data_IF_256625748965
#
_entry.id   IF_256625748965
#
_cell.length_a   1.000
_cell.length_b   1.000
_cell.length_c   1.000
_cell.angle_alpha   90.00
_cell.angle_beta   90.00
_cell.angle_gamma   90.00
#
_symmetry.space_group_name_H-M   'P 1'
#
loop_
_entity.id
_entity.type
_entity.pdbx_description
1 polymer ?
#
# COMPACT_ATOMS: atom_id res chain seq x y z
N UNK A 1 -8.14 36.11 -37.80
CA UNK A 1 -8.02 35.92 -36.45
C UNK A 1 -8.57 34.85 -35.51
N UNK A 2 -7.84 34.14 -35.39
CA UNK A 2 -7.91 32.43 -35.28
C UNK A 2 -9.01 32.39 -33.96
N UNK A 3 -9.72 31.50 -34.28
CA UNK A 3 -10.73 30.48 -33.10
C UNK A 3 -9.51 29.38 -32.32
N UNK A 4 -9.58 29.43 -31.48
CA UNK A 4 -8.71 28.56 -30.73
C UNK A 4 -9.60 26.97 -30.58
N UNK A 5 -9.67 26.22 -30.81
CA UNK A 5 -10.80 25.34 -30.96
C UNK A 5 -10.11 24.07 -29.61
N UNK A 6 -10.93 24.13 -28.41
CA UNK A 6 -10.59 23.13 -27.39
C UNK A 6 -11.16 21.84 -27.74
N UNK A 7 -11.53 21.05 -28.60
CA UNK A 7 -11.76 19.88 -29.18
C UNK A 7 -11.13 18.56 -29.42
N UNK A 8 -9.71 18.80 -28.44
CA UNK A 8 -9.11 17.46 -28.70
C UNK A 8 -8.58 16.85 -27.18
N UNK A 9 -9.87 16.91 -26.24
CA UNK A 9 -9.85 16.29 -25.25
C UNK A 9 -10.64 14.73 -24.70
N UNK A 10 -11.36 14.26 -26.05
CA UNK A 10 -12.25 13.52 -25.71
C UNK A 10 -12.18 11.81 -26.77
N UNK A 11 -11.02 11.95 -27.38
CA UNK A 11 -10.27 10.94 -28.65
C UNK A 11 -10.23 9.79 -28.06
N UNK A 12 -9.60 9.86 -26.46
CA UNK A 12 -9.25 8.61 -25.93
C UNK A 12 -10.56 7.39 -25.25
N UNK A 13 -11.73 7.53 -25.09
CA UNK A 13 -12.30 7.00 -24.16
C UNK A 13 -13.63 6.28 -25.89
N UNK A 14 -13.03 6.82 -26.89
CA UNK A 14 -14.22 6.27 -27.92
C UNK A 14 -13.25 4.56 -28.74
N UNK A 15 -12.21 4.95 -28.82
CA UNK A 15 -11.51 3.94 -29.78
C UNK A 15 -10.82 2.40 -29.48
N UNK A 16 -11.39 1.80 -28.66
CA UNK A 16 -10.95 0.51 -28.57
C UNK A 16 -11.84 -0.60 -29.15
N UNK A 17 -11.44 -0.80 -30.82
CA UNK A 17 -12.36 -1.38 -31.38
C UNK A 17 -12.44 -2.99 -31.31
N UNK A 18 -13.51 -3.57 -30.82
CA UNK A 18 -14.21 -4.66 -30.27
C UNK A 18 -14.62 -5.74 -31.47
N UNK A 19 -13.43 -6.51 -32.00
CA UNK A 19 -13.89 -7.50 -32.71
C UNK A 19 -13.99 -8.76 -31.40
N UNK A 20 -15.13 -9.29 -31.10
CA UNK A 20 -15.20 -10.65 -31.03
C UNK A 20 -14.85 -11.58 -31.75
N UNK A 21 -13.78 -12.69 -31.65
CA UNK A 21 -13.55 -13.91 -31.77
C UNK A 21 -15.42 -14.65 -32.08
N UNK A 22 -15.88 -14.72 -33.70
CA UNK A 22 -16.98 -16.01 -34.05
C UNK A 22 -16.58 -17.33 -33.05
N UNK A 23 -17.44 -18.24 -32.65
CA UNK A 23 -17.31 -19.46 -32.05
C UNK A 23 -17.18 -20.52 -32.79
N UNK A 24 -15.93 -21.16 -33.11
CA UNK A 24 -15.91 -22.18 -33.11
C UNK A 24 -15.69 -23.49 -32.61
N UNK A 25 -16.15 -24.45 -33.09
CA UNK A 25 -16.70 -25.55 -32.39
C UNK A 25 -15.33 -26.51 -31.60
N UNK A 26 -15.75 -27.60 -30.81
CA UNK A 26 -14.28 -27.98 -30.03
C UNK A 26 -13.72 -29.32 -30.66
N UNK A 27 -12.63 -29.19 -30.87
CA UNK A 27 -11.14 -30.24 -31.26
C UNK A 27 -10.76 -30.48 -29.67
N UNK A 28 -11.07 -31.85 -29.76
CA UNK A 28 -10.36 -32.37 -28.53
C UNK A 28 -8.72 -32.26 -28.74
N UNK A 29 -7.94 -31.97 -27.74
CA UNK A 29 -6.83 -31.92 -27.27
C UNK A 29 -6.06 -32.71 -25.95
N UNK A 30 -5.46 -33.79 -26.40
CA UNK A 30 -5.14 -34.79 -24.81
C UNK A 30 -4.55 -33.72 -23.69
N UNK A 31 -5.12 -34.04 -22.22
CA UNK A 31 -4.55 -34.02 -21.24
C UNK A 31 -2.79 -34.50 -21.36
N UNK A 32 -2.02 -33.21 -20.98
CA UNK A 32 -0.86 -33.52 -20.51
C UNK A 32 -0.81 -33.34 -18.84
N UNK A 33 -0.11 -33.63 -18.25
CA UNK A 33 -0.29 -32.82 -16.38
C UNK A 33 0.28 -31.88 -16.11
N UNK A 34 0.03 -31.28 -15.10
CA UNK A 34 -0.15 -30.17 -14.81
C UNK A 34 1.62 -29.66 -14.27
N UNK A 35 2.84 -29.38 -14.54
CA UNK A 35 3.83 -28.63 -13.78
C UNK A 35 3.54 -28.33 -12.55
N UNK A 36 3.65 -28.47 -11.29
CA UNK A 36 3.41 -27.54 -10.11
C UNK A 36 4.38 -26.78 -10.10
N UNK A 37 4.35 -25.40 -10.08
CA UNK A 37 5.32 -24.57 -9.79
C UNK A 37 5.67 -24.71 -8.13
N UNK A 38 6.80 -25.56 -7.80
CA UNK A 38 7.50 -25.55 -6.39
C UNK A 38 8.12 -23.81 -6.29
N UNK A 39 7.63 -22.64 -6.15
CA UNK A 39 8.59 -21.53 -5.91
C UNK A 39 9.26 -22.12 -3.75
N UNK A 40 10.07 -23.15 -4.43
CA UNK A 40 11.02 -23.03 -3.10
C UNK A 40 11.58 -21.99 -2.38
N UNK A 41 11.28 -21.81 -0.97
CA UNK A 41 11.53 -20.15 0.10
C UNK A 41 13.46 -21.09 0.40
N UNK A 42 13.56 -20.15 -0.10
CA UNK A 42 15.26 -19.87 0.31
C UNK A 42 15.67 -20.34 2.23
N UNK A 43 16.12 -20.91 2.37
CA UNK A 43 16.30 -21.46 4.33
C UNK A 43 16.57 -19.70 4.77
N UNK A 44 16.64 -19.71 5.87
CA UNK A 44 16.76 -18.41 6.64
C UNK A 44 18.20 -18.67 7.78
N UNK A 45 19.11 -18.11 6.20
CA UNK A 45 20.66 -18.30 7.35
C UNK A 45 20.56 -16.85 8.23
N UNK A 46 21.41 -17.29 9.29
CA UNK A 46 21.55 -16.94 10.47
C UNK A 46 22.77 -16.04 9.83
N UNK A 47 23.40 -14.99 9.46
CA UNK A 47 24.24 -14.34 8.94
C UNK A 47 24.43 -12.99 8.61
N UNK A 48 24.83 -11.93 9.33
CA UNK A 48 25.10 -10.53 9.13
C UNK A 48 23.83 -9.44 9.48
N UNK A 49 23.81 -8.16 10.03
CA UNK A 49 23.05 -6.92 10.39
C UNK A 49 22.58 -6.26 9.08
N UNK A 50 22.73 -6.91 7.48
CA UNK A 50 21.61 -5.73 6.87
C UNK A 50 20.89 -6.82 5.87
N UNK A 51 20.13 -7.44 5.86
CA UNK A 51 18.88 -7.59 4.98
C UNK A 51 18.78 -6.68 3.34
N UNK A 52 19.49 -6.58 2.44
CA UNK A 52 19.18 -6.22 1.36
C UNK A 52 17.99 -6.60 0.93
N UNK A 53 16.96 -5.89 0.09
CA UNK A 53 16.13 -6.46 -1.01
C UNK A 53 17.37 -6.76 -2.30
N UNK A 54 18.46 -7.99 -2.35
CA UNK A 54 19.04 -8.03 -3.56
C UNK A 54 18.06 -8.88 -3.94
N UNK A 55 18.36 -8.16 -5.59
CA UNK A 55 17.40 -8.56 -6.49
C UNK A 55 17.13 -9.41 -7.07
N UNK A 56 16.09 -10.56 -6.31
CA UNK A 56 15.06 -11.71 -6.34
C UNK A 56 13.95 -10.93 -6.61
N UNK A 57 13.52 -10.04 -7.26
CA UNK A 57 12.38 -9.92 -7.62
C UNK A 57 12.17 -9.98 -9.38
N UNK A 58 12.39 -10.87 -9.58
CA UNK A 58 12.64 -11.77 -11.29
C UNK A 58 11.16 -11.22 -12.48
N UNK A 59 9.65 -11.29 -11.47
CA UNK A 59 8.91 -10.64 -11.85
C UNK A 59 8.67 -9.13 -11.97
N UNK A 60 9.68 -8.06 -11.61
CA UNK A 60 9.53 -6.65 -11.59
C UNK A 60 10.75 -6.16 -12.54
N UNK A 61 11.76 -7.55 -12.75
CA UNK A 61 12.78 -6.94 -14.11
C UNK A 61 12.23 -7.45 -15.45
N UNK A 62 11.27 -7.99 -15.58
CA UNK A 62 10.18 -8.47 -16.91
C UNK A 62 9.47 -7.29 -17.23
N UNK A 63 8.74 -6.50 -15.86
CA UNK A 63 7.71 -5.61 -16.18
C UNK A 63 8.85 -4.41 -16.81
N UNK A 64 10.07 -4.21 -16.45
CA UNK A 64 10.88 -3.08 -17.11
C UNK A 64 11.63 -2.83 -18.44
N UNK A 65 11.17 -4.24 -18.88
CA UNK A 65 11.52 -3.98 -20.70
C UNK A 65 10.43 -3.86 -21.49
N UNK A 66 9.13 -3.62 -20.87
CA UNK A 66 8.15 -3.25 -21.59
C UNK A 66 8.09 -1.61 -21.84
N UNK A 67 7.30 -1.52 -23.00
CA UNK A 67 7.72 0.11 -23.59
C UNK A 67 6.56 1.09 -22.67
N UNK A 68 5.50 0.19 -22.11
CA UNK A 68 4.67 0.85 -20.85
C UNK A 68 4.75 0.23 -20.12
N UNK A 69 6.24 -0.41 -19.70
CA UNK A 69 6.62 -1.00 -18.20
C UNK A 69 6.38 0.20 -17.04
N UNK A 70 6.60 -1.13 -16.50
CA UNK A 70 7.33 -0.02 -14.64
C UNK A 70 8.60 -0.13 -14.59
N UNK A 71 9.46 0.79 -14.62
CA UNK A 71 11.18 1.10 -13.99
C UNK A 71 11.07 0.86 -12.26
N UNK A 72 12.09 0.03 -12.03
CA UNK A 72 12.11 -0.16 -10.93
C UNK A 72 13.70 0.05 -10.58
N UNK A 73 13.40 1.11 -9.43
CA UNK A 73 14.65 1.53 -8.95
C UNK A 73 15.04 2.05 -7.14
N UNK A 74 16.32 1.73 -6.91
CA UNK A 74 16.91 2.26 -5.79
C UNK A 74 16.25 3.33 -5.07
N UNK A 75 15.30 3.39 -3.80
CA UNK A 75 15.07 4.61 -3.58
C UNK A 75 16.20 5.60 -2.73
N UNK A 76 17.09 5.83 -4.10
CA UNK A 76 18.75 6.14 -3.23
C UNK A 76 17.97 7.96 -3.47
N UNK A 77 18.12 8.80 -2.16
CA UNK A 77 18.11 10.17 -1.64
C UNK A 77 18.76 11.07 -2.97
N UNK A 78 19.81 10.49 -3.50
CA UNK A 78 20.78 11.77 -4.43
C UNK A 78 20.00 11.16 -6.15
N UNK A 79 18.98 10.44 -5.87
CA UNK A 79 18.32 10.62 -7.16
C UNK A 79 17.23 11.71 -7.63
N UNK A 80 17.71 12.76 -8.75
CA UNK A 80 16.88 14.21 -9.10
C UNK A 80 15.68 13.93 -9.26
N UNK A 81 14.83 12.42 -9.36
CA UNK A 81 13.86 12.30 -10.26
C UNK A 81 12.92 11.95 -9.12
N UNK A 82 13.28 11.47 -8.31
CA UNK A 82 12.76 11.76 -6.73
C UNK A 82 12.01 12.81 -5.60
N UNK A 83 10.80 12.88 -5.82
CA UNK A 83 10.35 13.81 -5.06
C UNK A 83 10.25 14.13 -3.81
N UNK A 84 10.92 15.00 -3.31
CA UNK A 84 11.32 15.82 -2.17
C UNK A 84 10.34 15.32 -1.20
N UNK A 85 8.84 15.15 -0.91
CA UNK A 85 7.98 15.04 -0.49
C UNK A 85 8.45 13.55 0.01
N UNK A 86 8.08 12.63 -0.97
CA UNK A 86 8.91 11.55 -1.04
C UNK A 86 10.27 11.12 -0.36
N UNK A 87 11.21 11.74 -0.49
CA UNK A 87 12.58 11.64 0.55
C UNK A 87 12.09 12.01 1.91
N UNK A 88 11.25 13.09 2.44
CA UNK A 88 10.46 13.30 3.71
C UNK A 88 10.02 12.46 3.90
N UNK A 89 8.95 11.66 3.91
CA UNK A 89 8.12 10.29 4.23
C UNK A 89 9.14 8.75 4.05
N UNK A 90 10.10 8.88 3.31
CA UNK A 90 11.08 7.45 3.62
C UNK A 90 11.94 8.09 4.52
N UNK A 91 12.48 9.19 4.74
CA UNK A 91 13.09 9.53 6.27
C UNK A 91 12.38 9.34 7.46
N UNK A 92 11.19 9.62 7.71
CA UNK A 92 10.40 9.66 8.41
C UNK A 92 10.23 8.11 8.63
N UNK A 93 9.52 7.71 8.15
CA UNK A 93 9.27 5.85 7.97
C UNK A 93 10.54 5.05 8.19
N UNK A 94 11.83 5.44 7.83
CA UNK A 94 13.07 5.01 7.93
C UNK A 94 13.64 4.89 9.62
N UNK A 95 13.94 6.09 9.77
CA UNK A 95 14.14 6.87 11.04
C UNK A 95 13.48 7.50 12.15
N UNK A 96 12.10 6.48 12.40
CA UNK A 96 11.34 6.92 13.66
C UNK A 96 12.03 6.63 14.95
N UNK A 97 12.01 7.49 15.93
CA UNK A 97 12.49 7.55 17.20
C UNK A 97 11.60 7.55 18.10
N UNK A 98 11.30 7.21 18.96
CA UNK A 98 10.83 6.97 20.20
C UNK A 98 9.39 6.50 19.36
N UNK A 99 9.39 4.63 19.11
CA UNK A 99 8.09 4.46 18.85
C UNK A 99 7.72 3.79 19.84
N UNK A 100 8.06 3.14 21.12
CA UNK A 100 7.49 2.26 22.08
C UNK A 100 6.50 3.28 22.68
N UNK A 101 5.22 3.52 23.28
CA UNK A 101 4.35 4.45 23.85
C UNK A 101 4.54 4.40 25.04
N UNK A 102 5.10 5.45 25.61
CA UNK A 102 5.71 5.64 27.29
C UNK A 102 4.68 5.01 28.13
N UNK A 103 3.63 4.68 27.97
CA UNK A 103 2.74 3.81 28.96
C UNK A 103 2.97 2.74 29.15
N UNK A 104 3.86 2.20 28.07
CA UNK A 104 4.60 0.88 28.48
C UNK A 104 5.79 0.38 28.79
N UNK A 105 6.30 1.68 29.17
CA UNK A 105 8.05 1.98 30.22
C UNK A 105 8.01 0.72 31.03
N UNK A 106 7.38 1.02 31.69
CA UNK A 106 7.28 0.64 33.59
C UNK A 106 6.60 -1.11 33.30
N UNK A 107 6.01 -1.47 31.84
CA UNK A 107 5.82 -3.20 31.90
C UNK A 107 7.41 -3.64 30.95
N UNK A 108 7.85 -2.99 30.18
CA UNK A 108 8.87 -3.39 29.39
C UNK A 108 9.94 -3.46 30.18
N UNK A 109 10.36 -2.48 30.96
CA UNK A 109 11.54 -2.34 32.39
C UNK A 109 11.40 -3.97 33.14
N UNK A 110 10.31 -4.45 33.67
CA UNK A 110 9.74 -5.55 34.46
C UNK A 110 10.08 -6.31 33.36
N UNK A 111 10.02 -6.91 32.13
CA UNK A 111 10.60 -7.67 31.11
C UNK A 111 11.93 -7.82 31.27
N UNK A 112 12.87 -6.55 31.41
CA UNK A 112 14.00 -6.72 31.00
C UNK A 112 14.54 -7.11 32.46
N UNK A 113 13.85 -7.13 33.14
CA UNK A 113 14.16 -7.71 35.06
C UNK A 113 14.08 -9.25 34.97
N UNK A 114 13.59 -9.83 34.08
CA UNK A 114 13.11 -10.94 34.60
C UNK A 114 13.71 -12.15 33.71
N UNK A 115 14.17 -11.84 31.69
CA UNK A 115 14.95 -11.82 31.42
C UNK A 115 15.99 -11.86 31.28
N UNK A 116 16.97 -13.13 31.70
CA UNK A 116 18.36 -12.77 31.61
C UNK A 116 18.97 -12.74 30.43
N UNK A 117 18.24 -12.77 29.36
CA UNK A 117 18.53 -11.85 27.95
C UNK A 117 18.56 -10.55 27.44
N UNK A 118 19.19 -9.46 27.28
CA UNK A 118 18.72 -8.15 27.73
C UNK A 118 17.87 -7.62 26.28
N UNK A 119 16.75 -7.22 26.64
CA UNK A 119 16.45 -6.09 25.74
C UNK A 119 17.17 -5.03 25.82
N UNK A 120 18.60 -4.85 25.68
CA UNK A 120 19.35 -3.93 25.62
C UNK A 120 19.09 -2.47 24.53
N UNK A 121 17.89 -2.80 23.97
CA UNK A 121 17.93 -2.05 22.81
C UNK A 121 16.84 -0.89 22.99
N UNK A 122 16.16 -1.39 24.54
CA UNK A 122 15.62 -0.28 24.89
C UNK A 122 15.69 0.96 25.82
N UNK A 123 16.42 1.36 25.28
CA UNK A 123 17.11 3.16 25.84
C UNK A 123 15.54 4.12 26.40
N UNK A 124 16.06 5.02 26.94
CA UNK A 124 15.40 5.88 27.26
C UNK A 124 14.93 6.63 25.83
N UNK A 125 15.79 6.76 24.89
CA UNK A 125 15.01 7.40 23.71
C UNK A 125 14.11 6.40 22.73
N UNK A 126 13.89 4.93 22.94
CA UNK A 126 12.81 4.44 22.20
C UNK A 126 11.01 4.77 22.49
N UNK A 127 11.33 5.14 23.65
CA UNK A 127 9.81 5.80 24.05
C UNK A 127 9.55 6.96 23.60
N UNK A 128 7.99 6.92 22.96
CA UNK A 128 7.39 8.31 22.86
C UNK A 128 7.76 9.42 23.99
N UNK A 129 8.56 10.53 23.08
CA UNK A 129 7.88 11.83 24.03
C UNK A 129 6.82 12.41 23.09
N UNK A 130 5.58 12.77 24.09
CA UNK A 130 3.82 12.77 23.84
C UNK A 130 4.03 13.97 22.92
N UNK A 131 4.56 14.94 22.89
CA UNK A 131 4.58 15.54 22.03
C UNK A 131 5.09 16.13 20.85
N UNK A 132 5.79 15.17 20.17
CA UNK A 132 6.77 15.58 18.70
C UNK A 132 6.11 14.65 17.66
N UNK A 133 5.85 13.20 17.95
CA UNK A 133 6.28 12.31 16.98
C UNK A 133 5.26 11.91 16.56
N UNK A 134 3.73 11.77 16.89
CA UNK A 134 3.00 11.42 15.86
C UNK A 134 1.37 12.21 16.54
N UNK A 135 0.33 12.19 14.93
CA UNK A 135 -1.15 12.17 15.31
C UNK A 135 -1.66 11.74 16.07
N UNK A 136 -2.09 11.64 17.59
CA UNK A 136 -2.32 10.82 18.67
C UNK A 136 -4.11 10.37 17.94
N UNK A 137 -4.81 10.86 17.46
CA UNK A 137 -6.19 10.39 16.84
C UNK A 137 -5.75 9.42 16.31
N UNK A 138 -4.32 8.94 15.14
CA UNK A 138 -4.56 7.92 14.33
C UNK A 138 -3.80 6.81 15.25
N UNK A 139 -3.02 6.69 16.29
CA UNK A 139 -2.56 5.56 16.69
C UNK A 139 -3.14 5.03 18.28
N UNK A 140 -4.02 4.15 18.02
CA UNK A 140 -4.69 3.64 18.68
C UNK A 140 -4.06 2.98 20.28
N UNK A 141 -4.32 3.07 21.43
CA UNK A 141 -3.66 2.23 22.27
C UNK A 141 -3.50 1.11 22.22
N UNK A 142 -2.08 0.29 22.29
CA UNK A 142 -1.99 -0.80 21.68
C UNK A 142 -1.37 -1.24 23.51
N UNK A 143 -1.22 -2.99 23.42
CA UNK A 143 -0.96 -3.99 24.52
C UNK A 143 0.08 -4.15 24.29
N UNK A 144 1.44 -4.61 25.33
CA UNK A 144 2.57 -5.16 24.79
C UNK A 144 2.72 -6.35 24.87
N UNK A 145 1.44 -7.35 25.37
CA UNK A 145 0.95 -8.63 25.08
C UNK A 145 0.78 -8.79 23.62
N UNK A 146 -0.11 -8.38 22.90
CA UNK A 146 -0.47 -8.32 21.55
C UNK A 146 1.14 -8.20 20.36
N UNK A 147 1.97 -6.74 21.07
CA UNK A 147 3.17 -6.98 20.06
C UNK A 147 3.77 -8.31 20.85
N UNK A 148 3.97 -9.07 21.74
CA UNK A 148 4.66 -9.73 22.37
C UNK A 148 3.85 -11.26 21.45
N UNK A 149 2.83 -11.56 21.01
CA UNK A 149 2.04 -12.22 20.73
C UNK A 149 2.79 -12.66 18.90
N UNK A 150 2.29 -11.48 18.23
CA UNK A 150 3.30 -11.07 17.11
C UNK A 150 4.99 -11.43 16.76
N UNK A 151 4.98 -11.15 17.64
CA UNK A 151 6.74 -11.97 17.78
C UNK A 151 7.03 -13.33 18.06
N UNK A 152 6.65 -13.66 18.98
CA UNK A 152 6.16 -15.24 18.79
C UNK A 152 5.17 -15.65 17.79
N UNK A 153 4.47 -15.38 16.99
CA UNK A 153 3.85 -16.07 15.68
C UNK A 153 4.60 -15.71 14.69
N UNK A 154 6.05 -14.60 14.56
CA UNK A 154 6.86 -15.10 13.51
C UNK A 154 7.61 -15.60 13.77
N UNK A 155 8.16 -15.98 14.68
CA UNK A 155 8.97 -16.92 15.15
C UNK A 155 9.10 -18.15 15.32
N UNK A 156 7.45 -18.82 15.90
CA UNK A 156 6.79 -19.92 14.69
C UNK A 156 6.47 -19.83 13.31
N UNK A 157 6.24 -18.95 12.42
CA UNK A 157 6.22 -18.93 10.99
C UNK A 157 7.14 -19.33 10.69
N UNK A 158 8.56 -18.41 10.97
CA UNK A 158 9.77 -18.64 10.97
C UNK A 158 10.43 -20.51 10.60
N UNK A 159 10.01 -20.70 12.44
CA UNK A 159 10.57 -22.04 12.66
C UNK A 159 9.83 -23.36 11.54
N UNK A 160 8.29 -23.45 11.62
CA UNK A 160 7.69 -23.99 10.89
C UNK A 160 7.66 -23.89 9.27
N UNK A 161 8.20 -22.53 8.97
CA UNK A 161 8.25 -22.62 7.28
C UNK A 161 6.94 -22.28 6.74
N UNK A 162 6.21 -21.70 7.60
CA UNK A 162 4.92 -21.11 7.04
C UNK A 162 4.93 -20.38 5.63
N UNK A 163 4.03 -20.99 4.51
CA UNK A 163 3.83 -20.50 3.72
C UNK A 163 2.68 -18.84 3.91
N UNK A 164 2.43 -17.98 2.93
CA UNK A 164 2.72 -16.78 2.41
C UNK A 164 0.92 -16.42 3.29
N UNK A 165 0.00 -17.54 3.03
CA UNK A 165 -1.05 -17.63 4.15
C UNK A 165 -0.79 -17.48 5.57
N UNK A 166 -0.01 -18.59 5.51
CA UNK A 166 0.58 -18.93 7.30
C UNK A 166 0.58 -17.46 7.80
N UNK A 167 1.68 -17.28 7.21
CA UNK A 167 2.31 -15.48 7.31
C UNK A 167 1.33 -14.31 7.78
N UNK A 168 0.74 -14.52 6.38
CA UNK A 168 -0.64 -13.16 6.36
C UNK A 168 -1.57 -13.65 7.80
N UNK A 169 -1.70 -14.84 8.03
CA UNK A 169 -2.83 -14.77 8.94
C UNK A 169 -2.24 -14.79 10.83
N UNK A 170 -0.94 -15.16 11.07
CA UNK A 170 -0.28 -15.33 11.74
C UNK A 170 0.39 -13.90 12.35
N UNK A 171 0.64 -13.30 11.72
CA UNK A 171 1.77 -12.34 11.74
C UNK A 171 1.15 -11.10 11.64
N UNK A 172 0.77 -10.50 10.04
CA UNK A 172 1.00 -9.69 8.91
C UNK A 172 -0.91 -8.82 9.49
N UNK A 173 -1.66 -9.79 9.48
CA UNK A 173 -3.04 -9.46 9.66
C UNK A 173 -3.03 -8.63 11.24
N UNK A 174 -2.44 -9.23 11.96
CA UNK A 174 -2.37 -9.61 13.59
C UNK A 174 -1.69 -7.80 13.81
N UNK A 175 -0.54 -8.15 13.37
CA UNK A 175 -0.08 -6.78 13.12
C UNK A 175 -0.61 -5.35 12.55
N UNK A 176 -1.43 -5.43 11.44
CA UNK A 176 -2.22 -4.48 10.44
C UNK A 176 -3.65 -3.86 11.82
N UNK A 177 -3.99 -5.30 12.53
CA UNK A 177 -4.71 -4.78 13.28
C UNK A 177 -4.70 -4.53 14.73
N UNK A 178 -3.55 -4.33 15.06
CA UNK A 178 -2.90 -3.55 16.35
C UNK A 178 -2.73 -2.08 15.66
N UNK A 179 -1.73 -1.71 14.57
CA UNK A 179 -1.67 -0.63 14.00
C UNK A 179 -3.22 0.45 13.72
N UNK A 180 -3.68 -0.55 13.07
CA UNK A 180 -5.68 0.52 12.76
C UNK A 180 -6.59 0.43 13.99
N UNK A 181 -6.43 -0.54 14.79
CA UNK A 181 -7.23 -0.89 15.72
C UNK A 181 -6.88 -0.55 17.37
N UNK A 182 -5.92 -1.22 17.63
CA UNK A 182 -5.15 -1.43 18.80
C UNK A 182 -5.97 -2.16 19.53
N UNK A 183 -6.05 -1.59 20.91
CA UNK A 183 -6.96 -2.26 22.03
C UNK A 183 -8.51 -2.46 21.03
N UNK A 184 -9.08 -1.41 21.18
CA UNK A 184 -10.69 -1.41 20.32
C UNK A 184 -11.13 -2.21 19.55
N UNK A 185 -12.38 -2.62 19.28
CA UNK A 185 -13.02 -3.66 18.69
C UNK A 185 -13.10 -2.56 16.99
N UNK A 186 -12.73 -3.43 16.45
CA UNK A 186 -12.79 -3.19 14.81
C UNK A 186 -14.61 -1.89 14.69
N UNK A 187 -13.97 -1.00 14.56
CA UNK A 187 -15.05 0.42 15.08
C UNK A 187 -15.20 1.27 13.77
N UNK A 188 -15.74 2.26 13.34
CA UNK A 188 -16.30 2.72 12.61
C UNK A 188 -15.50 3.99 12.61
N UNK A 189 -14.32 3.96 11.83
CA UNK A 189 -13.31 4.67 11.57
C UNK A 189 -13.18 5.03 10.01
N UNK A 190 -12.19 6.14 9.52
CA UNK A 190 -12.66 6.68 8.29
C UNK A 190 -10.96 5.82 7.69
N UNK A 191 -10.02 5.41 8.54
CA UNK A 191 -8.91 4.70 8.34
C UNK A 191 -9.04 3.28 8.28
N UNK A 192 -9.30 2.53 7.48
CA UNK A 192 -9.22 1.20 7.32
C UNK A 192 -8.42 0.03 7.11
N UNK A 193 -8.16 -0.97 6.59
CA UNK A 193 -7.27 -1.91 6.21
C UNK A 193 -8.40 -2.87 5.69
N UNK A 194 -8.24 -3.86 4.64
CA UNK A 194 -8.85 -5.15 4.27
C UNK A 194 -8.10 -6.13 3.22
N UNK A 195 -7.99 -7.38 3.70
CA UNK A 195 -6.90 -8.33 3.04
C UNK A 195 -8.17 -8.86 1.85
N UNK A 196 -7.00 -8.81 0.60
CA UNK A 196 -7.39 -8.48 -0.62
C UNK A 196 -6.68 -9.78 -1.53
N UNK A 197 -6.59 -10.81 -1.03
CA UNK A 197 -5.64 -11.77 -1.68
C UNK A 197 -6.49 -12.13 -3.06
N UNK A 198 -7.30 -12.48 -3.44
CA UNK A 198 -8.56 -12.41 -4.75
C UNK A 198 -8.73 -10.95 -5.77
N UNK A 199 -7.55 -9.75 -5.22
CA UNK A 199 -7.69 -8.17 -5.92
C UNK A 199 -7.15 -8.35 -7.03
N UNK A 200 -7.78 -8.69 -7.77
CA UNK A 200 -6.81 -8.35 -9.17
C UNK A 200 -6.71 -7.26 -9.77
N UNK A 201 -5.65 -6.39 -10.14
CA UNK A 201 -5.74 -5.32 -10.79
C UNK A 201 -6.24 -4.80 -12.16
N UNK A 202 -7.51 -4.17 -12.43
CA UNK A 202 -7.98 -3.89 -13.57
C UNK A 202 -7.58 -4.08 -14.73
N UNK A 203 -8.19 -4.91 -15.98
CA UNK A 203 -7.07 -5.33 -17.37
C UNK A 203 -6.89 -3.89 -17.38
N UNK A 204 -7.54 -2.61 -17.72
CA UNK A 204 -7.28 -1.66 -18.05
C UNK A 204 -5.87 -0.81 -17.50
N UNK A 205 -5.70 -1.65 -16.77
CA UNK A 205 -4.18 -1.11 -16.31
C UNK A 205 -3.24 -2.49 -15.86
N UNK A 206 -3.48 -3.08 -16.40
CA UNK A 206 -2.46 -4.51 -16.66
C UNK A 206 -1.55 -3.80 -17.06
N UNK A 207 -0.20 -3.79 -17.44
CA UNK A 207 0.90 -4.04 -18.15
C UNK A 207 0.92 -4.66 -19.40
N UNK A 208 0.86 -4.71 -20.20
CA UNK A 208 0.54 -5.65 -21.51
C UNK A 208 1.57 -6.54 -20.93
N UNK A 209 1.18 -8.24 -21.25
CA UNK A 209 1.93 -9.18 -20.70
C UNK A 209 2.45 -9.79 -19.28
N UNK A 210 1.71 -8.48 -18.36
CA UNK A 210 2.39 -8.63 -16.69
C UNK A 210 1.30 -9.55 -16.51
N UNK A 211 1.25 -10.55 -15.64
CA UNK A 211 0.56 -11.33 -14.72
C UNK A 211 0.76 -10.77 -13.76
N UNK A 212 -0.07 -9.88 -12.96
CA UNK A 212 -0.11 -9.11 -11.98
C UNK A 212 0.04 -9.66 -10.47
N UNK A 213 1.25 -9.64 -9.76
CA UNK A 213 1.29 -9.90 -8.69
C UNK A 213 -0.27 -9.43 -7.49
N UNK A 214 -0.59 -10.93 -6.75
CA UNK A 214 -1.55 -10.13 -6.18
C UNK A 214 -1.61 -8.84 -4.52
N UNK A 215 -2.38 -8.34 -4.73
CA UNK A 215 -2.35 -7.15 -3.52
C UNK A 215 -2.35 -8.14 -1.89
N UNK A 216 -1.67 -8.54 -1.20
CA UNK A 216 -2.73 -9.39 -0.10
C UNK A 216 -3.48 -8.41 1.13
N UNK A 217 -3.16 -6.98 1.52
CA UNK A 217 -3.79 -6.16 1.48
C UNK A 217 -4.11 -4.85 1.46
N UNK A 218 -5.14 -4.02 1.65
CA UNK A 218 -5.34 -2.60 0.90
C UNK A 218 -5.63 -1.72 1.90
N UNK A 219 -4.99 -0.66 2.12
CA UNK A 219 -5.39 0.32 3.11
C UNK A 219 -6.05 1.20 2.40
N UNK A 220 -7.14 1.94 3.17
CA UNK A 220 -8.56 2.78 2.61
C UNK A 220 -9.16 3.22 3.58
N UNK A 221 -9.61 4.53 2.98
CA UNK A 221 -10.45 5.79 3.57
C UNK A 221 -11.75 5.07 3.16
N UNK A 222 -12.46 5.37 4.13
CA UNK A 222 -13.61 4.84 4.12
C UNK A 222 -14.76 5.76 4.72
N UNK A 223 -14.71 6.90 3.67
CA UNK A 223 -15.10 8.61 3.59
C UNK A 223 -17.13 8.56 4.40
N UNK A 224 -17.33 7.45 4.47
CA UNK A 224 -18.95 7.51 5.23
C UNK A 224 -18.56 7.85 6.63
N UNK A 225 -17.45 7.53 7.29
CA UNK A 225 -16.80 8.38 8.53
C UNK A 225 -16.15 9.29 8.91
N UNK A 226 -15.87 9.93 7.34
CA UNK A 226 -15.43 11.41 7.86
C UNK A 226 -16.43 12.57 8.49
N UNK A 227 -15.87 13.63 9.26
CA UNK A 227 -16.79 14.79 10.16
C UNK A 227 -17.69 14.97 8.82
N UNK A 228 -16.60 15.35 7.71
CA UNK A 228 -17.96 15.92 6.22
C UNK A 228 -18.51 14.94 5.58
N UNK A 229 -20.02 15.14 5.80
CA UNK A 229 -20.21 14.14 4.92
C UNK A 229 -20.30 14.06 3.46
N UNK A 230 -19.50 15.64 2.91
CA UNK A 230 -19.47 15.50 1.87
C UNK A 230 -18.94 14.75 0.28
N UNK A 231 -17.78 14.47 0.65
CA UNK A 231 -17.42 13.42 -0.14
C UNK A 231 -18.18 12.22 -0.16
N UNK A 232 -18.15 11.47 0.97
CA UNK A 232 -19.24 10.28 0.54
C UNK A 232 -20.22 10.53 -0.30
N UNK A 233 -21.20 11.62 -0.18
CA UNK A 233 -22.09 11.82 -0.86
C UNK A 233 -21.76 12.15 -2.42
N UNK A 234 -20.38 12.59 -2.65
CA UNK A 234 -19.74 13.05 -4.13
C UNK A 234 -19.64 11.49 -4.90
N UNK A 235 -18.49 10.44 -3.74
CA UNK A 235 -18.59 9.24 -4.26
C UNK A 235 -19.99 8.35 -4.73
N UNK A 236 -20.60 8.48 -3.96
CA UNK A 236 -21.80 7.55 -4.44
C UNK A 236 -22.49 8.58 -5.96
N UNK A 237 -22.56 9.73 -5.99
CA UNK A 237 -23.10 10.56 -6.95
C UNK A 237 -21.86 10.00 -8.02
N UNK A 238 -20.67 9.77 -8.11
CA UNK A 238 -20.02 9.89 -9.26
C UNK A 238 -19.79 8.49 -9.67
N UNK A 239 -19.67 7.64 -8.83
CA UNK A 239 -19.64 6.58 -9.29
C UNK A 239 -20.37 5.75 -10.62
N UNK A 240 -21.23 5.87 -10.31
CA UNK A 240 -22.61 5.20 -11.27
C UNK A 240 -22.10 5.88 -12.83
N UNK A 241 -21.11 6.52 -13.12
CA UNK A 241 -21.02 7.58 -14.12
C UNK A 241 -19.93 6.90 -14.52
N UNK A 242 -19.11 6.22 -13.76
CA UNK A 242 -17.44 5.50 -14.26
C UNK A 242 -17.77 4.28 -14.77
N UNK A 243 -16.97 3.72 -15.88
CA UNK A 243 -16.99 3.01 -16.78
C UNK A 243 -16.93 2.12 -15.90
N UNK A 244 -16.18 1.59 -14.37
CA UNK A 244 -16.46 0.31 -13.96
C UNK A 244 -17.05 0.32 -12.54
N UNK A 245 -17.91 1.44 -12.58
CA UNK A 245 -18.54 2.56 -11.30
C UNK A 245 -17.19 2.51 -10.00
N UNK A 246 -16.16 2.04 -10.09
CA UNK A 246 -14.85 2.32 -9.55
C UNK A 246 -14.44 4.09 -9.35
N UNK A 247 -14.17 4.49 -8.18
CA UNK A 247 -13.03 5.39 -8.26
C UNK A 247 -11.44 5.13 -8.07
N UNK A 248 -11.11 3.92 -7.91
CA UNK A 248 -9.70 3.31 -7.93
C UNK A 248 -9.56 2.75 -9.13
N UNK A 249 -8.38 1.44 -9.23
CA UNK A 249 -7.79 0.33 -9.94
C UNK A 249 -8.44 -0.86 -9.43
N UNK A 250 -8.70 -0.77 -8.52
CA UNK A 250 -9.25 -2.26 -8.25
C UNK A 250 -10.86 -2.48 -8.73
N UNK A 251 -11.31 -3.73 -9.60
CA UNK A 251 -12.44 -4.16 -9.83
C UNK A 251 -13.08 -5.08 -8.27
N UNK A 252 -12.29 -4.98 -7.01
CA UNK A 252 -12.95 -5.50 -6.25
C UNK A 252 -14.16 -4.34 -5.32
N UNK A 253 -15.37 -5.39 -5.54
CA UNK A 253 -16.57 -4.61 -5.09
C UNK A 253 -16.65 -3.99 -3.67
N UNK A 254 -16.11 -4.60 -2.87
CA UNK A 254 -15.65 -4.10 -1.68
C UNK A 254 -14.56 -2.61 -1.15
N UNK A 255 -14.11 -2.50 -2.56
CA UNK A 255 -12.88 -1.49 -2.45
C UNK A 255 -13.59 -0.60 -3.56
N UNK A 256 -14.36 -0.29 -4.61
CA UNK A 256 -14.88 0.22 -5.43
C UNK A 256 -14.92 1.52 -4.94
N UNK A 257 -15.45 2.20 -4.03
CA UNK A 257 -16.00 2.96 -3.41
C UNK A 257 -15.23 3.87 -1.93
N UNK A 258 -13.92 3.30 -2.00
CA UNK A 258 -13.06 3.66 -0.77
C UNK A 258 -11.67 3.91 -1.65
N UNK A 259 -11.03 5.42 -1.34
CA UNK A 259 -9.64 5.78 -1.69
C UNK A 259 -9.27 4.47 -1.32
N UNK A 260 -7.80 4.11 -1.80
CA UNK A 260 -6.71 3.62 -2.21
C UNK A 260 -5.79 4.30 -3.23
N UNK A 261 -6.25 4.68 -4.42
CA UNK A 261 -5.32 5.25 -5.12
C UNK A 261 -5.75 6.04 -6.34
N UNK A 262 -4.93 7.35 -6.73
CA UNK A 262 -5.41 8.04 -7.91
C UNK A 262 -6.07 7.46 -8.96
N UNK A 263 -7.42 7.48 -9.46
CA UNK A 263 -7.57 7.24 -10.97
C UNK A 263 -8.48 8.43 -11.42
N UNK A 264 -9.27 9.08 -10.11
CA UNK A 264 -10.54 9.67 -10.48
C UNK A 264 -10.75 11.16 -11.33
N UNK A 265 -9.35 11.45 -11.59
CA UNK A 265 -9.31 13.09 -11.84
C UNK A 265 -8.54 13.62 -12.84
N UNK A 266 -8.18 12.61 -13.83
CA UNK A 266 -7.82 13.23 -15.01
C UNK A 266 -6.38 13.63 -14.68
N UNK A 267 -6.05 14.80 -16.06
CA UNK A 267 -5.14 15.35 -16.21
C UNK A 267 -5.00 16.60 -14.46
N UNK A 268 -5.26 15.88 -13.47
CA UNK A 268 -4.96 16.87 -12.26
C UNK A 268 -4.36 15.76 -11.21
N UNK A 269 -3.84 14.51 -11.67
CA UNK A 269 -3.90 13.20 -10.98
C UNK A 269 -1.90 14.08 -10.36
N UNK A 270 -1.55 14.88 -11.45
CA UNK A 270 -0.05 15.49 -11.19
C UNK A 270 0.04 16.55 -10.05
N UNK A 271 -0.59 16.40 -9.29
CA UNK A 271 -0.72 17.28 -7.41
C UNK A 271 0.19 15.93 -6.21
N UNK A 272 -0.81 14.84 -6.51
CA UNK A 272 0.13 14.18 -6.04
C UNK A 272 1.19 13.25 -6.45
N UNK A 273 2.16 13.70 -5.90
CA UNK A 273 3.36 13.11 -6.28
C UNK A 273 4.09 11.60 -6.43
N UNK A 274 3.46 11.21 -5.76
CA UNK A 274 3.52 9.73 -5.76
C UNK A 274 2.71 8.62 -4.75
N UNK A 275 2.56 7.48 -4.67
CA UNK A 275 1.36 6.30 -4.18
C UNK A 275 2.40 5.96 -3.02
N UNK A 276 2.56 5.55 -1.41
CA UNK A 276 3.17 4.80 -1.08
C UNK A 276 2.75 3.37 -0.86
N UNK A 277 3.21 2.21 -0.94
CA UNK A 277 3.42 0.41 -0.23
C UNK A 277 4.19 -0.03 0.32
N UNK A 278 3.79 -1.01 0.73
CA UNK A 278 4.46 -1.93 1.69
C UNK A 278 4.62 -3.43 1.34
N UNK A 279 6.05 -3.76 1.04
CA UNK A 279 6.22 -5.51 0.17
C UNK A 279 6.51 -5.75 1.44
N UNK A 280 6.61 -6.99 2.11
CA UNK A 280 6.89 -7.53 3.29
C UNK A 280 6.87 -9.14 2.81
N UNK A 281 7.98 -9.80 3.19
CA UNK A 281 8.78 -11.01 2.96
C UNK A 281 9.38 -11.47 4.33
N UNK A 282 8.25 -12.75 4.53
CA UNK A 282 8.61 -13.02 6.10
C UNK A 282 8.10 -11.93 7.30
N UNK A 283 8.90 -11.78 8.42
CA UNK A 283 9.22 -11.29 9.41
C UNK A 283 9.52 -9.40 8.92
N UNK A 284 9.79 -9.24 7.59
CA UNK A 284 10.45 -7.69 7.51
C UNK A 284 9.52 -6.97 6.50
N UNK A 285 9.71 -5.70 6.62
CA UNK A 285 8.81 -4.59 6.11
C UNK A 285 9.29 -3.88 5.50
N UNK A 286 9.48 -3.30 4.22
CA UNK A 286 9.95 -2.66 3.38
C UNK A 286 9.17 -1.62 2.99
N UNK A 287 9.03 -0.64 2.40
CA UNK A 287 8.97 0.58 2.05
C UNK A 287 9.38 0.73 0.25
N UNK A 288 8.38 0.69 0.04
CA UNK A 288 7.97 1.21 -1.67
C UNK A 288 7.20 2.27 -2.11
N UNK A 289 7.38 3.08 -3.26
CA UNK A 289 6.09 4.04 -4.24
C UNK A 289 6.53 4.08 -5.22
N UNK A 290 5.56 4.32 -5.75
CA UNK A 290 5.31 4.57 -7.28
C UNK A 290 5.11 6.13 -7.19
N UNK A 291 5.69 7.15 -8.48
CA UNK A 291 5.79 8.32 -8.72
C UNK A 291 5.58 7.87 -10.57
N UNK A 292 4.93 8.77 -11.16
CA UNK A 292 4.96 8.77 -12.63
C UNK A 292 5.62 9.82 -13.19
N UNK A 293 6.55 9.46 -14.04
CA UNK A 293 7.55 10.56 -14.74
C UNK A 293 7.06 10.99 -16.33
N UNK A 294 6.35 12.47 -16.64
CA UNK A 294 5.57 12.61 -17.91
C UNK A 294 6.84 12.61 -19.17
N UNK A 295 8.23 13.10 -18.42
CA UNK A 295 9.62 13.26 -19.60
C UNK A 295 9.30 11.43 -20.03
N UNK A 296 9.04 10.90 -19.90
CA UNK A 296 9.64 9.38 -19.86
C UNK A 296 8.27 8.98 -20.06
N UNK A 297 7.29 9.11 -20.00
CA UNK A 297 5.92 8.65 -20.07
C UNK A 297 5.87 7.08 -19.04
N UNK A 298 6.76 6.91 -18.07
CA UNK A 298 6.98 5.90 -17.33
C UNK A 298 6.25 6.43 -15.89
N UNK A 299 5.68 4.77 -15.35
CA UNK A 299 5.69 4.75 -13.88
C UNK A 299 6.86 4.23 -13.63
N UNK A 300 7.57 4.91 -12.21
CA UNK A 300 8.89 4.32 -11.84
C UNK A 300 8.32 3.58 -10.15
N UNK A 301 8.82 2.44 -9.81
CA UNK A 301 8.89 1.94 -9.12
C UNK A 301 10.05 1.97 -7.75
N UNK A 302 10.22 3.25 -6.86
CA UNK A 302 10.79 3.02 -5.97
C UNK A 302 11.09 1.58 -5.08
N UNK A 303 12.08 1.25 -4.52
CA UNK A 303 12.29 0.67 -3.13
C UNK A 303 13.74 0.61 -2.52
N UNK A 304 12.76 0.50 -0.84
CA UNK A 304 14.39 0.85 0.46
C UNK A 304 14.92 -0.37 0.34
N UNK A 305 15.91 -0.20 0.13
CA UNK A 305 17.01 -1.52 0.19
C UNK A 305 16.82 -1.84 1.96
N UNK A 306 16.73 -1.70 2.68
CA UNK A 306 16.82 -1.61 4.31
C UNK A 306 15.21 -1.99 4.23
N UNK A 307 14.78 -3.02 5.20
CA UNK A 307 13.39 -2.57 5.92
C UNK A 307 13.31 -1.69 6.74
N UNK A 308 12.21 -0.94 6.81
CA UNK A 308 11.95 -0.22 7.94
C UNK A 308 11.45 -0.33 9.20
N UNK A 309 11.13 -2.02 9.56
CA UNK A 309 10.56 -2.80 10.79
C UNK A 309 10.66 -4.19 10.58
N UNK A 310 10.77 -4.97 11.62
CA UNK A 310 11.10 -6.23 11.35
C UNK A 310 9.67 -7.27 12.56
N UNK A 311 9.19 -8.10 12.52
CA UNK A 311 8.47 -8.96 13.02
C UNK A 311 9.11 -9.66 14.24
N UNK A 312 10.49 -9.58 13.72
CA UNK A 312 11.39 -11.02 14.68
C UNK A 312 12.08 -10.61 15.97
N UNK A 313 11.51 -9.61 16.54
CA UNK A 313 11.92 -8.59 17.85
C UNK A 313 10.82 -7.49 17.99
N UNK A 314 11.22 -7.16 19.53
CA UNK A 314 9.86 -7.24 20.51
C UNK A 314 10.07 -5.01 19.33
N UNK A 315 11.49 -5.11 20.04
CA UNK A 315 11.72 -3.33 19.36
C UNK A 315 11.62 -3.14 17.52
N UNK A 316 11.84 -3.99 17.29
CA UNK A 316 11.16 -3.88 15.34
C UNK A 316 10.13 -3.95 15.14
N UNK A 317 9.55 -4.39 15.89
CA UNK A 317 7.36 -4.62 15.88
C UNK A 317 6.87 -3.16 16.40
N UNK A 318 7.97 -3.02 17.08
CA UNK A 318 7.61 -1.26 17.42
C UNK A 318 8.04 -0.10 16.04
N UNK A 319 9.28 -0.74 15.86
CA UNK A 319 8.91 0.07 14.32
C UNK A 319 8.23 0.30 13.58
N UNK A 320 7.77 -1.55 12.83
CA UNK A 320 6.85 -1.89 11.97
C UNK A 320 5.62 -0.96 12.26
N UNK A 321 4.96 -1.29 14.01
CA UNK A 321 3.90 -0.40 13.87
C UNK A 321 3.96 1.79 13.45
N UNK A 322 5.25 1.57 14.14
CA UNK A 322 5.25 3.12 14.29
C UNK A 322 5.72 3.74 12.44
N UNK A 323 5.93 3.26 11.83
CA UNK A 323 6.34 3.21 10.48
C UNK A 323 5.27 3.04 9.64
N UNK A 324 4.11 1.80 9.79
CA UNK A 324 2.89 2.12 9.10
C UNK A 324 1.92 3.47 9.59
N UNK A 325 2.27 3.62 11.26
CA UNK A 325 1.71 4.53 11.64
C UNK A 325 1.69 5.84 10.53
N UNK A 326 2.95 5.97 10.32
CA UNK A 326 3.68 7.30 9.71
C UNK A 326 2.94 6.49 7.80
N UNK A 327 2.38 6.06 7.20
CA UNK A 327 1.85 5.70 6.46
C UNK A 327 -0.06 6.20 6.59
N UNK A 328 -0.17 5.76 7.46
CA UNK A 328 -1.59 6.55 7.69
C UNK A 328 -1.89 7.73 7.98
N UNK A 329 -0.87 7.86 8.68
CA UNK A 329 -0.70 9.91 8.49
C UNK A 329 -0.68 10.47 7.57
N UNK A 330 0.09 10.19 6.75
CA UNK A 330 0.26 10.14 4.91
C UNK A 330 -0.93 10.10 4.37
N UNK A 331 -1.87 9.15 4.16
CA UNK A 331 -3.18 9.02 3.86
C UNK A 331 -3.52 9.90 4.61
N UNK A 332 -4.02 10.34 5.90
CA UNK A 332 -5.01 11.27 6.15
C UNK A 332 -4.81 12.64 5.46
N UNK A 333 -3.14 13.17 5.15
CA UNK A 333 -2.70 14.85 5.37
C UNK A 333 -2.62 15.09 3.87
N UNK A 334 -2.51 13.59 3.02
CA UNK A 334 -1.73 14.11 1.69
C UNK A 334 -3.01 13.34 0.69
N UNK A 335 -3.03 12.20 0.99
CA UNK A 335 -4.15 11.53 -0.42
C UNK A 335 -5.21 11.70 -0.16
N UNK A 336 -5.94 12.03 1.33
CA UNK A 336 -7.73 12.27 1.96
C UNK A 336 -7.90 13.61 1.56
N UNK A 337 -6.88 14.38 2.06
CA UNK A 337 -7.00 15.80 1.61
C UNK A 337 -7.28 16.15 0.20
N UNK A 338 -6.54 15.39 -1.21
CA UNK A 338 -6.50 15.55 -2.35
C UNK A 338 -7.82 14.91 -2.48
N UNK A 339 -8.36 13.97 -2.35
CA UNK A 339 -9.58 13.34 -2.63
C UNK A 339 -10.57 14.73 -2.53
N UNK A 340 -10.81 15.06 -1.03
CA UNK A 340 -11.41 15.88 -0.66
C UNK A 340 -11.77 17.83 -1.44
N UNK A 341 -10.10 18.05 -1.84
CA UNK A 341 -10.28 18.54 -2.68
C UNK A 341 -11.07 18.72 -4.34
N UNK A 342 -10.72 18.02 -4.96
CA UNK A 342 -10.69 17.10 -6.50
C UNK A 342 -11.84 16.36 -6.47
N UNK A 343 -12.68 15.89 -5.54
CA UNK A 343 -13.72 15.15 -5.86
C UNK A 343 -15.20 16.73 -6.64
N UNK A 344 -15.09 17.41 -5.99
CA UNK A 344 -16.27 18.48 -6.50
C UNK A 344 -15.84 18.94 -7.87
N UNK A 345 -14.84 19.00 -8.02
CA UNK A 345 -14.20 19.05 -9.97
C UNK A 345 -14.74 17.80 -10.11
N UNK A 346 -14.38 16.86 -9.87
CA UNK A 346 -14.73 15.63 -10.86
C UNK A 346 -16.00 15.22 -11.26
N UNK A 347 -16.62 15.97 -10.11
CA UNK A 347 -18.15 15.46 -10.20
C UNK A 347 -18.88 16.57 -11.22
N UNK A 348 -18.80 17.84 -11.00
CA UNK A 348 -18.88 19.15 -12.46
C UNK A 348 -18.62 18.66 -13.36
N UNK A 349 -17.49 17.94 -13.68
CA UNK A 349 -16.99 17.98 -14.81
C UNK A 349 -17.88 16.43 -15.28
N UNK A 350 -18.34 15.51 -14.71
CA UNK A 350 -18.69 14.74 -15.36
C UNK A 350 -20.58 14.72 -15.13
N UNK A 351 -20.82 15.68 -14.60
CA UNK A 351 -22.51 16.06 -14.96
C UNK A 351 -22.37 17.12 -16.17
N UNK A 352 -21.15 18.05 -16.75
CA UNK A 352 -21.47 18.74 -17.75
C UNK A 352 -21.32 17.96 -19.40
N UNK A 353 -20.84 17.06 -19.25
CA UNK A 353 -20.54 16.03 -20.10
C UNK A 353 -22.01 15.05 -20.70
N UNK A 354 -22.50 14.79 -19.72
CA UNK A 354 -23.87 13.77 -20.06
C UNK A 354 -24.98 14.66 -20.28
N UNK A 355 -25.14 16.49 -20.20
CA UNK A 355 -26.27 17.43 -20.63
C UNK A 355 -25.45 17.36 -22.28
N UNK A 356 -24.61 17.26 -22.56
CA UNK A 356 -24.15 17.43 -24.04
C UNK A 356 -24.40 16.17 -24.87
N UNK A 357 -25.09 15.00 -24.57
CA UNK A 357 -25.39 13.61 -25.42
C UNK A 357 -26.89 14.11 -25.29
N UNK A 358 -27.69 14.44 -24.98
CA UNK A 358 -29.15 14.76 -24.82
C UNK A 358 -29.22 15.77 -26.00
#
# INVERSE_FOLDING_TARGET
MAYNDDSHILSWIRDIPFNPPSPSQPHHRKRTPSDSEQLASPPCSQESRRANLGVEMPSLSALAVAEDGVEVAPLQISDKRIPHSLIALSRNISNVVGVVPKYLEAEIAKLNERNDSPYTDFGSHVFLDSEKTYLPHLAPTIELAAVQLIVAGAADACRNQFDESGWNTTVHAPLLYLVFYGKECRGTQLHRFQACTRAGVQPAYLINNAQGKKVHFVFYVDAQYDSDPQPHQLINKIRPILKDTSIDHSSQASLCAHPISVKLLGDKVDELEFIPGIIVHGDQWFFVASTYSRSTNKTILWYSRSCFGSTDALLWTFKAIASIQHLRAWSDEILWRWYKQHLPAAHASLCSTNTSMT
#
